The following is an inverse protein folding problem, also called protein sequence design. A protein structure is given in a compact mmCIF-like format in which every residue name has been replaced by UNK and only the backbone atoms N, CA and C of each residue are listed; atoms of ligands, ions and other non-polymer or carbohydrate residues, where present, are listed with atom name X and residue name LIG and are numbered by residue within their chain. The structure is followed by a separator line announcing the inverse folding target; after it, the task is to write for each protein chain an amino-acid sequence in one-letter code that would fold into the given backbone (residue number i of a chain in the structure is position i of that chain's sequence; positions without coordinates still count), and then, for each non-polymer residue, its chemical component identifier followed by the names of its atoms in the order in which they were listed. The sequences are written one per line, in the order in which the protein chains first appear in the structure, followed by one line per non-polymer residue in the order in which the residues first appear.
data_IF_412615046819
#
_entry.id   IF_412615046819
#
_cell.length_a   1.000
_cell.length_b   1.000
_cell.length_c   1.000
_cell.angle_alpha   90.00
_cell.angle_beta   90.00
_cell.angle_gamma   90.00
#
_symmetry.space_group_name_H-M   'P 1'
#
loop_
_entity.id
_entity.type
_entity.pdbx_description
1 polymer ?
#
# COMPACT_ATOMS: atom_id res chain seq x y z
N UNK A 1 -6.24 -42.62 -19.70
CA UNK A 1 -6.17 -41.38 -20.24
C UNK A 1 -4.72 -40.63 -20.19
N UNK A 2 -4.45 -39.73 -21.40
CA UNK A 2 -2.66 -39.40 -21.59
C UNK A 2 -2.73 -38.46 -20.48
N UNK A 3 -1.91 -38.54 -20.07
CA UNK A 3 -1.10 -37.54 -19.35
C UNK A 3 -1.22 -36.22 -19.53
N UNK A 4 -1.34 -35.50 -21.00
CA UNK A 4 -1.54 -34.44 -21.68
C UNK A 4 -3.30 -33.73 -20.71
N UNK A 5 -4.49 -35.04 -20.84
CA UNK A 5 -5.75 -34.59 -20.47
C UNK A 5 -5.49 -34.10 -19.20
N UNK A 6 -5.08 -34.88 -18.17
CA UNK A 6 -4.99 -34.52 -16.64
C UNK A 6 -3.92 -33.02 -16.33
N UNK A 7 -3.12 -32.70 -16.92
CA UNK A 7 -2.41 -31.85 -17.47
C UNK A 7 -3.56 -30.36 -17.25
N UNK A 8 -3.69 -30.54 -18.57
CA UNK A 8 -4.84 -29.48 -19.02
C UNK A 8 -6.27 -29.10 -18.16
N UNK A 9 -6.47 -30.45 -17.60
CA UNK A 9 -7.75 -30.39 -16.40
C UNK A 9 -7.13 -29.52 -15.25
N UNK A 10 -5.93 -30.25 -14.69
CA UNK A 10 -5.52 -29.25 -13.74
C UNK A 10 -5.62 -27.54 -13.45
N UNK A 11 -4.91 -27.38 -14.85
CA UNK A 11 -4.75 -26.05 -15.45
C UNK A 11 -5.57 -25.47 -15.41
N UNK A 12 -6.68 -25.71 -16.13
CA UNK A 12 -7.92 -25.37 -16.29
C UNK A 12 -8.95 -24.84 -14.98
N UNK A 13 -8.66 -25.97 -14.10
CA UNK A 13 -9.12 -26.08 -12.41
C UNK A 13 -8.34 -24.52 -11.89
N UNK A 14 -6.81 -24.50 -11.77
CA UNK A 14 -6.28 -23.89 -10.84
C UNK A 14 -7.26 -22.28 -11.84
N UNK A 15 -6.92 -22.03 -13.01
CA UNK A 15 -7.46 -21.10 -13.72
C UNK A 15 -8.81 -20.51 -13.37
N UNK A 16 -9.48 -21.51 -13.27
CA UNK A 16 -11.32 -21.50 -12.55
C UNK A 16 -11.06 -20.92 -10.90
N UNK A 17 -9.85 -21.42 -10.70
CA UNK A 17 -10.31 -20.84 -9.29
C UNK A 17 -9.77 -19.73 -8.87
N UNK A 18 -8.28 -19.25 -9.73
CA UNK A 18 -7.95 -17.74 -10.04
C UNK A 18 -9.11 -17.16 -10.32
N UNK A 19 -10.03 -17.14 -10.97
CA UNK A 19 -11.12 -16.42 -11.49
C UNK A 19 -12.14 -16.58 -10.45
N UNK A 20 -12.32 -17.44 -9.52
CA UNK A 20 -13.37 -17.17 -8.72
C UNK A 20 -13.16 -16.04 -7.59
N UNK A 21 -11.34 -16.09 -7.28
CA UNK A 21 -11.18 -15.28 -6.43
C UNK A 21 -11.12 -13.63 -6.80
N UNK A 22 -10.99 -13.70 -8.35
CA UNK A 22 -11.45 -12.18 -8.80
C UNK A 22 -12.94 -11.95 -8.19
N UNK A 23 -13.57 -12.86 -8.99
CA UNK A 23 -15.12 -12.59 -8.31
C UNK A 23 -15.53 -12.42 -7.10
N UNK A 24 -14.80 -13.30 -5.92
CA UNK A 24 -14.93 -13.22 -4.64
C UNK A 24 -14.53 -11.63 -4.51
N UNK A 25 -12.90 -11.09 -4.83
CA UNK A 25 -12.46 -9.76 -4.35
C UNK A 25 -13.60 -8.64 -5.43
N UNK A 26 -14.22 -9.02 -6.17
CA UNK A 26 -15.19 -7.70 -6.74
C UNK A 26 -16.13 -7.59 -5.79
N UNK A 27 -16.65 -8.70 -5.30
CA UNK A 27 -17.84 -8.95 -4.80
C UNK A 27 -17.80 -7.91 -3.19
N UNK A 28 -16.82 -8.49 -2.35
CA UNK A 28 -16.32 -7.98 -1.33
C UNK A 28 -16.07 -6.34 -1.51
N UNK A 29 -15.36 -5.95 -2.64
CA UNK A 29 -14.69 -4.76 -2.80
C UNK A 29 -16.05 -3.93 -2.96
N UNK A 30 -17.32 -4.30 -3.42
CA UNK A 30 -18.47 -3.49 -3.72
C UNK A 30 -19.28 -3.48 -2.36
N UNK A 31 -19.57 -4.73 -1.15
CA UNK A 31 -19.74 -4.81 0.23
C UNK A 31 -18.95 -4.06 0.95
N UNK A 32 -18.05 -3.76 0.62
CA UNK A 32 -16.89 -2.59 1.74
C UNK A 32 -17.01 -0.81 1.60
N UNK A 33 -17.59 -0.94 -0.01
CA UNK A 33 -18.09 0.55 -0.40
C UNK A 33 -18.64 1.45 0.53
N UNK A 34 -19.73 1.12 1.32
CA UNK A 34 -20.51 1.84 2.44
C UNK A 34 -19.67 2.14 3.65
N UNK A 35 -18.82 1.36 3.91
CA UNK A 35 -18.10 1.39 5.37
C UNK A 35 -16.67 2.17 4.88
N UNK A 36 -16.54 2.56 3.65
CA UNK A 36 -15.75 3.33 3.17
C UNK A 36 -15.89 4.80 3.19
N UNK A 37 -16.88 4.82 2.73
CA UNK A 37 -17.57 6.16 2.60
C UNK A 37 -17.61 6.92 3.49
N UNK A 38 -18.71 6.07 5.06
CA UNK A 38 -18.66 6.36 6.42
C UNK A 38 -17.40 6.72 6.83
N UNK A 39 -16.24 6.27 6.34
CA UNK A 39 -14.71 6.43 6.80
C UNK A 39 -14.20 7.47 6.67
N UNK A 40 -14.59 7.82 5.22
CA UNK A 40 -14.24 8.97 4.55
C UNK A 40 -15.25 10.66 5.11
N UNK A 41 -16.10 10.37 5.48
CA UNK A 41 -17.17 11.31 6.03
C UNK A 41 -16.16 11.83 7.36
N UNK A 42 -16.12 10.61 8.66
CA UNK A 42 -15.48 10.75 9.90
C UNK A 42 -14.34 11.33 9.50
N UNK A 43 -13.40 11.30 8.79
CA UNK A 43 -12.11 11.62 8.50
C UNK A 43 -12.46 13.45 8.23
N UNK A 44 -13.47 13.91 7.03
CA UNK A 44 -13.63 15.05 7.08
C UNK A 44 -14.44 15.86 8.35
N UNK A 45 -15.06 15.42 9.33
CA UNK A 45 -15.49 16.09 10.19
C UNK A 45 -14.80 16.07 11.40
N UNK A 46 -13.88 15.47 11.54
CA UNK A 46 -12.86 15.28 12.65
C UNK A 46 -11.32 16.24 11.87
N UNK A 47 -11.42 16.83 10.85
CA UNK A 47 -10.34 17.35 10.71
C UNK A 47 -9.06 16.38 10.26
N UNK A 48 -9.18 14.93 9.69
CA UNK A 48 -8.56 14.46 9.91
C UNK A 48 -7.25 14.23 8.36
N UNK A 49 -6.16 14.43 7.88
CA UNK A 49 -5.72 14.52 7.17
C UNK A 49 -5.83 13.30 6.03
N UNK A 50 -6.02 11.99 6.71
CA UNK A 50 -5.83 11.12 5.43
C UNK A 50 -6.70 9.68 6.48
N UNK A 51 -7.37 8.92 5.30
CA UNK A 51 -7.99 7.40 5.96
C UNK A 51 -6.86 7.21 6.26
N UNK A 52 -6.68 6.61 7.81
CA UNK A 52 -5.33 5.60 8.06
C UNK A 52 -5.89 4.33 7.61
N UNK A 53 -4.86 3.44 6.99
CA UNK A 53 -5.07 2.11 6.32
C UNK A 53 -4.60 1.45 7.14
N UNK A 54 -4.22 1.42 8.11
CA UNK A 54 -3.11 0.90 9.10
C UNK A 54 -2.88 1.81 10.40
N UNK A 55 -3.41 1.65 11.55
CA UNK A 55 -2.77 1.82 12.81
C UNK A 55 -1.38 1.39 13.41
N UNK A 56 -0.85 1.11 12.59
CA UNK A 56 0.18 -0.02 13.17
C UNK A 56 2.07 0.46 13.51
N UNK A 57 2.13 1.64 12.13
CA UNK A 57 3.70 1.84 12.12
C UNK A 57 3.68 3.22 12.12
N UNK A 58 4.90 3.96 12.36
CA UNK A 58 5.71 5.44 12.88
C UNK A 58 5.32 5.80 11.05
N UNK A 59 5.47 4.96 10.43
CA UNK A 59 6.21 5.69 9.33
C UNK A 59 4.10 5.47 8.37
N UNK A 60 3.19 5.03 8.41
CA UNK A 60 2.15 4.90 7.64
C UNK A 60 0.88 5.70 8.85
N UNK A 61 1.34 6.31 10.01
CA UNK A 61 0.58 7.01 10.70
C UNK A 61 -0.48 8.48 9.75
N UNK A 62 0.63 8.97 8.93
CA UNK A 62 0.38 9.98 7.92
C UNK A 62 1.60 9.89 6.83
N UNK A 63 0.85 9.46 5.51
CA UNK A 63 1.82 9.06 5.13
C UNK A 63 2.80 10.57 4.44
N UNK A 64 2.61 11.82 4.66
CA UNK A 64 2.71 12.78 4.24
C UNK A 64 4.00 13.48 5.50
N UNK A 65 3.73 13.20 6.73
CA UNK A 65 4.29 13.40 8.02
C UNK A 65 5.36 11.65 8.12
N UNK A 66 5.12 10.75 7.42
CA UNK A 66 6.05 9.50 7.70
C UNK A 66 7.67 9.98 7.53
N UNK A 67 8.17 9.69 8.47
CA UNK A 67 9.53 9.71 8.82
C UNK A 67 10.34 9.45 7.91
N UNK A 68 11.55 9.83 7.13
CA UNK A 68 11.79 9.08 5.57
C UNK A 68 12.98 8.13 6.35
N UNK A 69 13.91 8.87 7.52
CA UNK A 69 14.24 7.45 8.40
C UNK A 69 14.25 6.20 9.03
N UNK A 70 12.42 6.19 8.79
CA UNK A 70 12.24 5.09 9.81
C UNK A 70 12.59 3.66 8.95
N UNK A 71 12.94 3.79 7.67
CA UNK A 71 13.63 2.50 6.92
C UNK A 71 14.94 1.82 7.66
N UNK A 72 15.48 2.90 8.43
CA UNK A 72 16.56 2.79 8.81
C UNK A 72 16.53 2.29 10.56
N UNK A 73 15.33 2.66 11.21
CA UNK A 73 15.44 2.60 12.69
C UNK A 73 15.30 1.02 12.95
N UNK A 74 15.15 0.25 12.43
CA UNK A 74 14.99 -1.25 12.40
C UNK A 74 16.04 -2.09 11.46
N UNK A 75 16.49 -3.12 12.29
CA UNK A 75 17.69 -4.09 11.83
C UNK A 75 17.66 -4.73 10.02
N UNK A 76 19.00 -4.21 9.47
CA UNK A 76 18.31 -4.51 7.97
C UNK A 76 17.76 -6.20 7.67
N UNK A 77 18.05 -6.70 8.39
CA UNK A 77 17.11 -8.43 8.81
C UNK A 77 16.41 -8.33 9.99
N UNK A 78 15.75 -7.28 10.55
CA UNK A 78 14.24 -7.48 11.06
C UNK A 78 13.41 -8.00 10.39
N UNK A 79 12.48 -8.60 10.64
CA UNK A 79 11.33 -9.01 10.04
C UNK A 79 10.15 -7.88 10.57
N UNK A 80 9.69 -6.77 9.78
CA UNK A 80 8.78 -5.65 10.61
C UNK A 80 7.36 -6.64 10.87
N UNK A 81 7.29 -6.43 12.14
CA UNK A 81 6.01 -6.95 13.04
C UNK A 81 4.59 -6.48 12.08
N UNK A 82 4.72 -5.42 11.63
CA UNK A 82 3.61 -4.88 11.41
C UNK A 82 3.22 -5.30 9.31
N UNK A 83 2.12 -5.80 9.00
CA UNK A 83 1.92 -6.20 7.52
C UNK A 83 2.09 -5.02 6.72
N UNK A 84 1.65 -3.71 7.06
CA UNK A 84 1.47 -3.05 6.68
C UNK A 84 3.18 -1.55 5.99
N UNK A 85 4.05 -2.80 5.95
CA UNK A 85 5.21 -2.11 5.59
C UNK A 85 4.82 -2.68 4.55
N UNK A 86 4.68 -4.00 3.78
CA UNK A 86 4.70 -4.55 2.82
C UNK A 86 4.16 -3.84 1.45
N UNK A 87 2.73 -2.96 1.97
CA UNK A 87 2.08 -2.29 1.04
C UNK A 87 2.61 -0.95 0.52
N UNK A 88 3.42 -0.24 1.29
CA UNK A 88 4.13 1.24 0.83
C UNK A 88 5.76 0.74 0.97
N UNK A 89 5.59 1.39 -0.47
CA UNK A 89 6.90 1.51 -1.32
C UNK A 89 7.88 2.60 -0.31
N UNK A 90 8.99 2.57 -0.24
CA UNK A 90 10.01 3.10 0.09
C UNK A 90 10.06 4.67 -0.67
N UNK A 91 9.89 5.47 0.18
CA UNK A 91 9.58 7.01 -0.75
C UNK A 91 11.26 7.31 -1.84
N UNK A 92 11.04 7.76 -2.85
CA UNK A 92 12.45 7.91 -3.58
C UNK A 92 13.12 8.47 -2.62
N UNK A 93 14.23 7.76 -2.82
CA UNK A 93 15.86 8.05 -2.44
C UNK A 93 15.94 9.90 -2.50
N UNK A 94 15.50 11.23 -1.80
CA UNK A 94 16.07 12.39 -1.66
C UNK A 94 17.48 11.71 -2.01
N UNK A 95 18.53 12.39 -2.84
CA UNK A 95 19.88 12.15 -3.46
C UNK A 95 20.79 12.99 -2.64
N UNK A 96 20.58 13.06 -1.25
CA UNK A 96 22.02 13.33 -0.73
C UNK A 96 23.35 12.95 -1.83
N UNK A 97 23.40 13.35 -2.46
CA UNK A 97 24.82 12.73 -3.43
C UNK A 97 24.29 13.02 -5.10
N UNK A 98 24.41 14.64 -5.22
CA UNK A 98 24.91 14.49 -6.50
C UNK A 98 23.96 16.11 -7.17
N UNK A 99 24.88 17.45 -6.18
CA UNK A 99 24.90 18.99 -6.92
C UNK A 99 23.85 19.25 -7.87
N UNK A 100 22.14 19.07 -7.93
CA UNK A 100 21.36 19.41 -8.02
C UNK A 100 20.50 20.24 -7.34
N UNK A 101 21.15 22.03 -7.79
CA UNK A 101 20.81 23.43 -7.67
C UNK A 101 19.60 23.94 -6.69
N UNK A 102 19.79 24.00 -6.05
CA UNK A 102 19.50 24.99 -4.50
C UNK A 102 18.35 26.24 -5.42
N UNK A 103 17.02 26.08 -5.68
CA UNK A 103 16.70 26.92 -6.48
C UNK A 103 16.37 28.05 -5.43
N UNK A 104 17.14 29.04 -5.64
CA UNK A 104 17.33 30.52 -4.76
C UNK A 104 15.57 30.84 -5.02
N UNK A 105 15.13 30.81 -3.08
CA UNK A 105 13.62 31.30 -3.45
C UNK A 105 13.48 32.74 -4.49
N UNK A 106 12.24 32.68 -5.03
CA UNK A 106 12.20 33.60 -5.40
C UNK A 106 11.53 34.75 -4.60
N UNK A 107 12.20 35.45 -4.54
CA UNK A 107 12.03 37.09 -3.99
C UNK A 107 10.26 37.54 -4.75
N UNK A 108 9.54 37.15 -3.78
CA UNK A 108 8.27 37.65 -4.01
C UNK A 108 8.40 39.62 -3.87
N UNK A 109 7.77 40.27 -4.81
CA UNK A 109 7.32 41.88 -4.61
C UNK A 109 6.97 42.21 -3.69
#
# INVERSE_FOLDING_TARGET
MRRSHSFLFCLGLLAGLCGLIFVHASLRRQAMKPGLLEKERLVRELGLTDICLSTEANYTRHLTQADFTTAFQDHPLSLEHFPSGTWIRPGPRSGYGNGQGIRPAKKHP
#
